data_IF_864477197991
#
_entry.id   IF_864477197991
#
_cell.length_a   1.000
_cell.length_b   1.000
_cell.length_c   1.000
_cell.angle_alpha   90.00
_cell.angle_beta   90.00
_cell.angle_gamma   90.00
#
_symmetry.space_group_name_H-M   'P 1'
#
loop_
_entity.id
_entity.type
_entity.pdbx_description
1 polymer ?
#
# COMPACT_ATOMS: atom_id res chain seq x y z
N UNK A 1 5.70 -2.60 -11.21
CA UNK A 1 4.51 -1.75 -11.20
C UNK A 1 4.21 -1.00 -12.33
N UNK A 2 4.83 -0.59 -13.15
CA UNK A 2 4.42 0.74 -14.12
C UNK A 2 4.02 0.67 -15.25
N UNK A 3 4.87 -0.91 -15.77
CA UNK A 3 4.76 -1.82 -16.91
C UNK A 3 3.44 -2.13 -16.86
N UNK A 4 3.44 -3.04 -15.94
CA UNK A 4 2.00 -4.16 -15.82
C UNK A 4 0.91 -3.07 -15.69
N UNK A 5 0.56 -1.91 -15.03
CA UNK A 5 -0.17 -1.13 -14.75
C UNK A 5 -0.58 -0.03 -16.26
N UNK A 6 0.80 -0.07 -16.94
CA UNK A 6 0.27 0.52 -18.46
C UNK A 6 -0.37 0.21 -19.32
N UNK A 7 0.36 -1.71 -19.41
CA UNK A 7 -0.25 -2.46 -20.17
C UNK A 7 -1.71 -2.41 -19.83
N UNK A 8 -2.57 -2.84 -18.54
CA UNK A 8 -3.61 -2.71 -18.35
C UNK A 8 -4.59 -1.58 -18.39
N UNK A 9 -3.92 -0.73 -18.54
CA UNK A 9 -4.95 0.15 -18.32
C UNK A 9 -5.22 0.72 -19.82
N UNK A 10 -4.90 0.43 -20.95
CA UNK A 10 -5.11 -0.11 -22.67
C UNK A 10 -6.12 -1.03 -22.80
N UNK A 11 -6.88 -1.99 -21.26
CA UNK A 11 -7.47 -2.61 -21.46
C UNK A 11 -8.88 -2.83 -21.29
N UNK A 12 -9.54 -2.33 -21.28
CA UNK A 12 -11.42 -1.82 -20.82
C UNK A 12 -12.63 -2.70 -20.57
N UNK A 13 -12.86 -2.72 -19.39
CA UNK A 13 -14.06 -3.61 -19.07
C UNK A 13 -15.13 -3.48 -19.89
N UNK A 14 -15.51 -4.94 -20.59
CA UNK A 14 -16.92 -5.13 -20.83
C UNK A 14 -17.96 -4.51 -20.32
N UNK A 15 -17.92 -4.07 -18.83
CA UNK A 15 -18.99 -4.00 -18.16
C UNK A 15 -19.25 -2.35 -17.96
N UNK A 16 -17.71 -1.41 -18.83
CA UNK A 16 -17.97 -0.21 -19.06
C UNK A 16 -18.04 0.98 -17.54
N UNK A 17 -18.19 0.14 -16.14
CA UNK A 17 -18.03 0.78 -15.01
C UNK A 17 -16.95 1.80 -15.28
N UNK A 18 -16.70 2.81 -14.64
CA UNK A 18 -16.16 4.26 -14.18
C UNK A 18 -15.01 3.49 -12.58
N UNK A 19 -14.19 3.29 -12.24
CA UNK A 19 -13.03 3.43 -10.99
C UNK A 19 -14.07 3.89 -10.20
N UNK A 20 -14.50 5.35 -10.14
CA UNK A 20 -15.94 5.92 -9.08
C UNK A 20 -17.35 5.06 -8.97
N UNK A 21 -17.68 4.45 -10.02
CA UNK A 21 -19.10 3.77 -9.96
C UNK A 21 -18.52 2.55 -9.50
N UNK A 22 -17.26 1.66 -9.67
CA UNK A 22 -17.31 0.44 -9.15
C UNK A 22 -16.80 0.74 -7.50
N UNK A 23 -16.17 1.50 -7.34
CA UNK A 23 -15.91 2.08 -5.50
C UNK A 23 -17.19 2.16 -4.96
N UNK A 24 -18.51 3.27 -5.60
CA UNK A 24 -19.78 3.42 -4.73
C UNK A 24 -20.00 2.04 -4.66
N UNK A 25 -20.76 1.46 -5.61
CA UNK A 25 -20.73 -0.12 -5.73
C UNK A 25 -20.39 -0.85 -4.31
N UNK A 26 -19.17 -0.90 -4.66
CA UNK A 26 -18.59 -1.91 -3.26
C UNK A 26 -18.37 -1.54 -1.90
N UNK A 27 -18.49 -0.35 -2.02
CA UNK A 27 -18.66 0.77 -0.61
C UNK A 27 -20.22 0.12 0.01
N UNK A 28 -21.24 0.45 -0.75
CA UNK A 28 -22.53 0.27 -0.84
C UNK A 28 -22.63 -0.95 -0.17
N UNK A 29 -22.37 -2.09 -0.96
CA UNK A 29 -22.32 -3.46 -0.61
C UNK A 29 -21.65 -4.02 0.63
N UNK A 30 -20.65 -3.03 1.51
CA UNK A 30 -20.32 -3.40 2.52
C UNK A 30 -21.06 -2.68 3.38
N UNK A 31 -22.03 -1.63 3.35
CA UNK A 31 -22.65 -0.63 4.42
C UNK A 31 -22.10 0.41 4.53
N UNK A 32 -20.64 0.75 3.72
CA UNK A 32 -20.48 2.19 3.48
C UNK A 32 -20.73 3.57 3.16
N UNK A 33 -21.85 3.25 3.38
CA UNK A 33 -23.28 4.54 2.33
C UNK A 33 -21.86 5.75 2.77
N UNK A 34 -21.52 6.43 4.10
CA UNK A 34 -20.83 7.55 4.28
C UNK A 34 -19.57 7.72 3.59
N UNK A 35 -18.38 6.99 3.19
CA UNK A 35 -17.10 7.36 2.55
C UNK A 35 -17.82 8.22 1.43
N UNK A 36 -17.04 9.37 1.24
CA UNK A 36 -17.32 9.56 0.08
C UNK A 36 -16.09 9.64 -0.54
N UNK A 37 -16.03 9.65 -1.85
CA UNK A 37 -15.14 9.41 -3.33
C UNK A 37 -14.68 11.02 -3.84
N UNK A 38 -13.69 11.12 -3.79
CA UNK A 38 -13.31 12.70 -4.12
C UNK A 38 -11.95 11.92 -5.07
N UNK A 39 -12.06 13.01 -6.36
CA UNK A 39 -10.98 12.87 -7.84
C UNK A 39 -10.20 13.71 -6.89
N UNK A 40 -8.57 13.08 -7.14
CA UNK A 40 -7.17 13.79 -6.86
C UNK A 40 -6.09 14.21 -7.55
N UNK A 41 -5.72 15.19 -7.98
CA UNK A 41 -4.58 15.22 -9.00
C UNK A 41 -3.41 14.52 -8.77
N UNK A 42 -3.05 14.09 -9.89
CA UNK A 42 -1.57 13.02 -9.77
C UNK A 42 -2.21 12.14 -10.60
N UNK A 43 -0.83 11.18 -10.86
CA UNK A 43 -0.97 9.74 -11.21
C UNK A 43 -0.39 8.45 -10.46
N UNK A 44 -1.32 7.66 -9.79
CA UNK A 44 -1.31 6.83 -8.83
C UNK A 44 -1.02 7.29 -7.76
N UNK A 45 -2.10 8.53 -7.00
CA UNK A 45 -2.21 9.00 -5.83
C UNK A 45 -3.14 8.28 -4.56
N UNK A 46 -4.00 7.46 -5.33
CA UNK A 46 -5.08 6.73 -5.19
C UNK A 46 -4.62 6.09 -3.35
N UNK A 47 -5.66 6.11 -3.09
CA UNK A 47 -5.48 6.28 -1.23
C UNK A 47 -7.02 5.99 -0.79
N UNK A 48 -7.33 5.10 0.13
CA UNK A 48 -8.41 5.33 1.28
C UNK A 48 -7.39 6.02 2.43
N UNK A 49 -8.43 7.19 3.13
CA UNK A 49 -7.78 7.77 4.31
C UNK A 49 -8.72 7.51 5.44
N UNK A 50 -8.24 6.56 6.38
CA UNK A 50 -9.42 6.62 7.73
C UNK A 50 -9.14 7.06 8.73
N UNK A 51 -8.60 8.34 9.12
CA UNK A 51 -8.73 9.77 9.32
C UNK A 51 -10.05 10.55 9.53
N UNK A 52 -10.07 10.91 7.81
CA UNK A 52 -11.17 11.63 7.15
C UNK A 52 -12.66 10.50 6.62
N UNK A 53 -12.17 9.57 6.73
CA UNK A 53 -12.91 7.98 6.19
C UNK A 53 -13.37 8.56 4.80
N UNK A 54 -12.38 9.09 3.63
CA UNK A 54 -12.57 8.94 1.81
C UNK A 54 -11.22 8.53 1.46
N UNK A 55 -12.49 7.96 0.08
CA UNK A 55 -11.38 7.29 -0.62
C UNK A 55 -11.22 8.45 -1.73
N UNK A 56 -9.91 8.36 -2.03
CA UNK A 56 -9.64 9.23 -3.42
C UNK A 56 -8.78 8.62 -4.14
N UNK A 57 -9.37 9.20 -5.46
CA UNK A 57 -8.60 8.29 -6.55
C UNK A 57 -8.22 9.61 -7.61
N UNK A 58 -7.43 8.80 -8.39
CA UNK A 58 -6.47 9.88 -9.40
C UNK A 58 -7.25 9.85 -10.27
N UNK A 59 -6.97 11.16 -11.01
CA UNK A 59 -8.53 11.22 -12.27
C UNK A 59 -8.18 10.19 -13.05
N UNK A 60 -6.99 9.39 -13.69
CA UNK A 60 -7.16 7.72 -14.05
C UNK A 60 -7.76 6.80 -14.13
N UNK A 61 -7.45 6.82 -12.07
CA UNK A 61 -8.76 5.98 -11.69
C UNK A 61 -10.35 6.29 -12.10
N UNK A 62 -10.13 7.06 -11.53
CA UNK A 62 -11.61 7.98 -10.91
C UNK A 62 -12.94 8.11 -12.12
N UNK A 63 -12.15 8.14 -13.78
CA UNK A 63 -12.93 8.48 -14.58
C UNK A 63 -12.69 7.17 -15.77
N UNK A 64 -11.53 6.26 -15.34
CA UNK A 64 -11.76 5.57 -16.10
C UNK A 64 -12.11 3.79 -16.02
N UNK A 65 -12.22 3.59 -17.09
CA UNK A 65 -12.76 2.01 -17.36
C UNK A 65 -11.82 0.91 -17.45
N UNK A 66 -10.69 1.01 -17.28
CA UNK A 66 -9.80 -0.03 -17.61
C UNK A 66 -9.53 -1.09 -16.43
N UNK A 67 -8.85 -2.32 -17.06
CA UNK A 67 -9.09 -3.61 -15.66
C UNK A 67 -7.87 -2.76 -14.58
N UNK A 68 -6.92 -1.91 -14.74
CA UNK A 68 -6.27 -1.00 -14.17
C UNK A 68 -6.73 -0.26 -12.98
N UNK A 69 -7.63 0.63 -13.41
CA UNK A 69 -8.68 1.76 -12.93
C UNK A 69 -9.56 1.14 -12.03
N UNK A 70 -10.45 -0.03 -12.60
CA UNK A 70 -11.32 -0.75 -12.04
C UNK A 70 -10.43 -1.58 -10.60
N UNK A 71 -9.57 -2.38 -11.24
CA UNK A 71 -8.50 -2.73 -9.94
C UNK A 71 -8.01 -2.24 -8.83
N UNK A 72 -7.54 -0.93 -9.08
CA UNK A 72 -6.92 0.04 -7.49
C UNK A 72 -8.29 0.44 -7.19
N UNK A 73 -9.02 0.59 -7.94
CA UNK A 73 -10.92 1.95 -7.19
C UNK A 73 -10.93 0.47 -6.44
N UNK A 74 -11.31 -0.97 -6.13
CA UNK A 74 -11.58 -1.79 -5.73
C UNK A 74 -10.47 -1.68 -4.47
N UNK A 75 -9.03 -1.84 -4.82
CA UNK A 75 -8.30 -2.01 -3.97
C UNK A 75 -8.35 -1.27 -2.30
N UNK A 76 -8.47 0.50 -2.79
CA UNK A 76 -8.62 1.13 -1.73
C UNK A 76 -9.91 0.57 -1.12
N UNK A 77 -11.19 0.73 -1.68
CA UNK A 77 -11.92 0.03 -1.05
C UNK A 77 -12.20 -1.44 0.00
N UNK A 78 -10.90 -1.95 -0.25
CA UNK A 78 -10.44 -3.11 0.30
C UNK A 78 -9.72 -2.48 1.39
N UNK A 79 -9.12 -1.38 1.69
CA UNK A 79 -8.78 -0.76 2.83
C UNK A 79 -9.74 -0.12 3.54
N UNK A 80 -10.84 0.59 2.91
CA UNK A 80 -12.26 0.89 3.61
C UNK A 80 -12.48 -0.85 4.83
N UNK A 81 -12.61 -0.99 3.68
CA UNK A 81 -13.47 -2.50 3.99
C UNK A 81 -12.31 -2.81 5.77
N UNK A 82 -11.30 -3.08 5.95
CA UNK A 82 -10.48 -3.56 6.54
C UNK A 82 -10.91 -2.31 7.82
N UNK A 83 -10.64 -1.27 7.56
CA UNK A 83 -11.16 -0.20 8.55
C UNK A 83 -12.12 -0.68 9.32
N UNK A 84 -13.12 -0.84 8.54
CA UNK A 84 -14.46 -1.52 9.00
C UNK A 84 -14.37 -2.49 9.80
N UNK A 85 -13.84 -3.59 9.25
CA UNK A 85 -13.82 -4.74 9.95
C UNK A 85 -12.44 -5.25 11.29
N UNK A 86 -12.02 -3.44 11.49
CA UNK A 86 -11.06 -3.50 12.56
C UNK A 86 -9.56 -5.13 12.22
N UNK A 87 -9.34 -4.76 11.17
CA UNK A 87 -8.58 -5.95 10.70
C UNK A 87 -7.05 -5.18 11.26
N UNK A 88 -6.63 -6.45 12.01
CA UNK A 88 -5.39 -6.35 13.52
C UNK A 88 -4.32 -5.39 12.35
N UNK A 89 -3.41 -5.79 11.00
CA UNK A 89 -2.22 -5.43 10.90
C UNK A 89 -2.53 -4.09 10.25
N UNK A 90 -3.75 -3.56 10.16
CA UNK A 90 -4.15 -1.75 9.52
C UNK A 90 -3.86 -1.13 11.05
N UNK A 91 -4.22 -2.01 12.05
CA UNK A 91 -4.14 -1.31 12.96
C UNK A 91 -2.83 -0.72 13.89
N UNK A 92 -2.22 -2.20 13.85
CA UNK A 92 -0.50 -2.21 13.96
C UNK A 92 0.30 -0.73 12.84
N UNK A 93 -0.20 -1.14 11.46
CA UNK A 93 0.32 -0.61 10.68
C UNK A 93 0.23 1.37 10.54
N UNK A 94 -1.16 1.91 11.13
CA UNK A 94 -1.22 2.75 11.54
C UNK A 94 -0.23 3.62 12.56
N UNK A 95 -0.59 2.76 13.77
CA UNK A 95 0.06 3.07 14.93
C UNK A 95 1.72 3.46 14.76
N UNK A 96 1.92 2.39 13.91
CA UNK A 96 3.87 2.48 13.32
C UNK A 96 4.32 3.27 12.43
N UNK A 97 3.09 4.33 11.48
CA UNK A 97 3.29 5.26 10.88
C UNK A 97 3.96 6.55 11.27
N UNK A 98 3.95 7.11 12.55
CA UNK A 98 5.23 8.34 13.00
C UNK A 98 6.36 7.84 13.28
N UNK A 99 6.14 6.45 14.06
CA UNK A 99 7.84 5.77 14.06
C UNK A 99 8.20 5.59 12.94
N UNK A 100 8.03 5.23 11.85
CA UNK A 100 8.38 4.85 10.77
C UNK A 100 9.07 6.28 9.77
N UNK A 101 8.04 7.49 9.60
CA UNK A 101 8.42 8.52 9.34
C UNK A 101 9.38 9.04 10.15
N UNK A 102 9.67 9.23 11.14
CA UNK A 102 10.96 9.64 11.80
C UNK A 102 12.10 8.83 11.26
N UNK A 103 12.02 7.24 11.83
CA UNK A 103 13.01 6.81 11.18
C UNK A 103 13.98 6.59 10.17
N UNK A 104 13.11 6.85 9.47
CA UNK A 104 13.68 6.38 7.99
C UNK A 104 15.01 7.56 7.49
N UNK A 105 14.78 8.95 8.08
CA UNK A 105 16.05 10.05 7.73
C UNK A 105 16.66 9.99 9.28
N UNK A 106 16.25 9.52 10.57
CA UNK A 106 17.13 10.14 11.49
C UNK A 106 17.53 8.69 11.75
N UNK A 107 17.22 7.77 11.49
CA UNK A 107 18.03 6.33 11.69
C UNK A 107 19.88 6.34 11.44
N UNK A 108 19.69 7.14 9.74
CA UNK A 108 20.68 6.87 9.04
C UNK A 108 21.74 8.30 9.49
N UNK A 109 21.14 9.13 10.21
CA UNK A 109 22.06 9.88 10.70
C UNK A 109 22.59 10.43 12.33
N UNK A 110 21.72 9.26 12.89
CA UNK A 110 22.37 8.37 14.12
C UNK A 110 23.37 7.96 14.20
N UNK A 111 23.40 6.70 13.05
CA UNK A 111 23.92 5.97 12.68
C UNK A 111 25.18 6.18 12.25
N UNK A 112 25.24 7.17 11.58
CA UNK A 112 26.33 7.75 10.69
C UNK A 112 27.73 8.54 11.95
N UNK A 113 26.59 9.79 12.49
CA UNK A 113 27.64 10.14 13.74
C UNK A 113 27.51 9.26 14.84
N UNK A 114 27.03 8.41 15.05
CA UNK A 114 27.34 7.16 16.05
C UNK A 114 28.92 6.79 15.33
N UNK A 115 29.14 6.54 14.45
CA UNK A 115 30.46 5.81 13.76
C UNK A 115 31.43 6.97 13.88
N UNK A 116 31.06 8.12 13.18
CA UNK A 116 32.13 9.61 12.87
C UNK A 116 32.53 9.74 14.19
N UNK A 117 31.34 9.99 15.24
CA UNK A 117 31.76 10.23 16.41
C UNK A 117 33.11 9.55 17.33
N UNK A 118 32.99 7.94 17.33
CA UNK A 118 32.99 6.76 18.35
C UNK A 118 31.65 6.53 19.48
N UNK A 119 30.70 6.94 19.25
CA UNK A 119 29.10 7.17 20.14
C UNK A 119 28.65 5.91 19.99
N UNK A 120 29.11 4.57 20.65
CA UNK A 120 28.07 3.36 20.60
C UNK A 120 26.32 3.38 21.20
N UNK A 121 26.32 4.51 22.04
CA UNK A 121 24.92 4.59 22.34
C UNK A 121 24.08 5.19 20.58
N UNK A 122 24.30 6.06 20.33
CA UNK A 122 24.02 6.73 18.81
C UNK A 122 23.88 5.93 17.46
N UNK A 123 25.03 5.10 17.26
CA UNK A 123 24.79 3.52 16.48
C UNK A 123 23.55 2.81 16.97
N UNK A 124 23.68 2.07 18.22
CA UNK A 124 22.36 1.88 18.32
C UNK A 124 21.00 2.11 18.45
N UNK A 125 21.00 3.45 19.07
CA UNK A 125 19.69 4.15 18.78
C UNK A 125 19.30 4.14 17.28
N UNK A 126 20.22 4.45 16.07
CA UNK A 126 20.02 4.36 14.80
C UNK A 126 19.82 3.02 13.99
N UNK A 127 20.36 1.77 14.88
CA UNK A 127 19.73 0.54 14.42
C UNK A 127 18.60 0.35 15.30
N UNK A 128 18.09 0.87 16.21
CA UNK A 128 16.32 0.88 17.00
C UNK A 128 15.83 1.45 16.09
N UNK A 129 16.29 2.37 15.57
CA UNK A 129 15.09 3.29 15.05
C UNK A 129 15.21 2.84 13.30
N UNK A 130 15.64 1.94 12.66
CA UNK A 130 15.41 1.56 11.10
C UNK A 130 15.02 -0.08 11.61
N UNK A 131 14.81 -0.64 12.73
CA UNK A 131 13.92 -1.94 12.50
C UNK A 131 12.93 -1.66 12.88
N UNK A 132 12.55 0.06 13.12
CA UNK A 132 11.02 0.11 13.78
C UNK A 132 10.67 0.31 11.72
N UNK A 133 11.56 0.92 11.13
CA UNK A 133 10.99 1.15 9.78
C UNK A 133 10.74 -0.18 9.18
N UNK A 134 11.17 -1.33 9.43
CA UNK A 134 11.93 -2.87 9.11
C UNK A 134 10.18 -3.64 9.14
N UNK A 135 10.42 -2.94 10.50
CA UNK A 135 8.78 -3.09 10.84
C UNK A 135 7.47 -2.91 10.21
N UNK A 136 7.41 -1.71 10.52
CA UNK A 136 6.50 -1.03 9.65
C UNK A 136 6.39 -1.82 8.24
N UNK A 137 6.92 -1.62 7.58
CA UNK A 137 7.37 -2.25 6.24
C UNK A 137 6.54 -4.08 6.04
N UNK A 138 7.39 -4.62 7.08
CA UNK A 138 6.41 -6.19 7.00
C UNK A 138 5.04 -6.10 7.53
N UNK A 139 4.79 -5.51 8.38
CA UNK A 139 3.64 -4.97 8.95
C UNK A 139 2.62 -4.45 7.56
N UNK A 140 3.05 -3.75 6.93
CA UNK A 140 2.42 -3.57 5.65
C UNK A 140 1.81 -3.75 4.88
N UNK A 141 3.16 -5.00 4.37
CA UNK A 141 2.69 -6.08 3.41
C UNK A 141 1.27 -7.32 3.77
N UNK A 142 1.14 -7.91 4.71
CA UNK A 142 -0.42 -8.64 5.15
C UNK A 142 -1.72 -7.84 4.48
N UNK A 143 -1.11 -6.19 4.92
CA UNK A 143 -2.81 -5.53 4.97
C UNK A 143 -2.88 -5.25 3.37
N UNK A 144 -1.40 -4.89 2.18
CA UNK A 144 -1.85 -5.15 1.04
C UNK A 144 -2.37 -5.84 0.57
N UNK A 145 -2.01 -7.30 0.75
CA UNK A 145 -2.27 -8.35 -0.12
C UNK A 145 -3.59 -8.80 0.16
N UNK A 146 -4.20 -8.57 1.83
CA UNK A 146 -5.48 -8.78 1.56
C UNK A 146 -6.52 -8.02 1.52
N UNK A 147 -5.96 -6.62 1.44
CA UNK A 147 -6.77 -5.81 0.23
C UNK A 147 -6.80 -5.94 -1.04
N UNK A 148 -6.04 -6.25 -1.67
CA UNK A 148 -5.94 -6.99 -3.06
C UNK A 148 -6.76 -8.25 -3.17
N UNK A 149 -6.85 -8.90 -2.07
CA UNK A 149 -7.61 -10.41 -2.09
C UNK A 149 -8.94 -9.79 -2.21
N UNK A 150 -9.23 -9.07 -1.26
CA UNK A 150 -10.87 -8.43 -1.10
C UNK A 150 -11.33 -7.89 -2.23
N UNK A 151 -10.36 -7.04 -2.89
CA UNK A 151 -10.62 -6.38 -4.42
C UNK A 151 -11.34 -7.13 -5.50
N UNK A 152 -10.31 -8.51 -5.57
CA UNK A 152 -10.68 -9.45 -6.49
C UNK A 152 -12.01 -10.32 -6.31
N UNK A 153 -12.46 -10.61 -4.94
CA UNK A 153 -13.32 -11.53 -4.62
C UNK A 153 -14.78 -10.51 -5.18
N UNK A 154 -14.50 -9.10 -4.09
CA UNK A 154 -15.86 -8.46 -5.00
C UNK A 154 -15.75 -8.13 -6.08
N UNK A 155 -15.13 -7.48 -7.01
CA UNK A 155 -14.88 -7.60 -8.93
C UNK A 155 -15.71 -8.99 -9.00
N UNK A 156 -15.03 -9.94 -8.99
CA UNK A 156 -15.51 -11.27 -9.42
C UNK A 156 -17.02 -11.63 -8.77
N UNK A 157 -17.58 -11.90 -7.40
CA UNK A 157 -18.68 -11.98 -6.95
C UNK A 157 -20.14 -10.80 -7.61
N UNK A 158 -19.52 -9.34 -7.54
CA UNK A 158 -20.71 -8.72 -8.35
C UNK A 158 -20.58 -8.74 -9.94
N UNK A 159 -19.85 -9.87 -10.72
CA UNK A 159 -19.67 -9.39 -11.98
C UNK A 159 -19.30 -8.04 -12.75
N UNK A 160 -18.41 -7.27 -12.21
CA UNK A 160 -18.02 -5.97 -12.33
C UNK A 160 -16.65 -6.58 -13.29
N UNK A 161 -15.84 -7.39 -12.94
CA UNK A 161 -15.12 -7.91 -14.07
C UNK A 161 -15.47 -9.82 -14.21
N UNK A 162 -15.20 -10.16 -15.45
CA UNK A 162 -15.62 -11.30 -15.84
C UNK A 162 -14.15 -11.88 -16.56
N UNK A 163 -14.05 -13.25 -16.46
CA UNK A 163 -13.67 -14.22 -16.93
C UNK A 163 -12.22 -13.41 -17.22
N UNK A 164 -11.62 -13.78 -17.86
CA UNK A 164 -9.91 -12.76 -18.23
C UNK A 164 -9.96 -11.43 -17.47
N UNK A 165 -11.31 -10.72 -17.23
CA UNK A 165 -10.87 -9.25 -17.38
C UNK A 165 -10.20 -9.21 -15.29
N UNK A 166 -10.27 -10.19 -14.41
CA UNK A 166 -9.83 -10.55 -13.45
C UNK A 166 -8.92 -10.92 -13.27
N UNK A 167 -8.20 -12.05 -14.30
CA UNK A 167 -7.19 -12.55 -14.41
C UNK A 167 -6.16 -10.55 -14.86
N UNK A 168 -6.82 -10.37 -15.51
CA UNK A 168 -5.54 -8.73 -15.92
C UNK A 168 -6.01 -7.91 -14.70
N UNK A 169 -6.66 -7.58 -14.12
CA UNK A 169 -6.93 -6.65 -12.64
C UNK A 169 -6.04 -7.53 -11.12
N UNK A 170 -6.44 -8.80 -10.95
CA UNK A 170 -4.88 -9.30 -10.66
C UNK A 170 -3.40 -9.20 -10.59
N UNK A 171 -3.24 -9.60 -12.16
CA UNK A 171 -1.75 -8.73 -12.55
C UNK A 171 -1.56 -7.75 -12.26
N UNK A 172 -2.51 -6.37 -12.67
CA UNK A 172 -2.16 -5.05 -11.94
C UNK A 172 -1.96 -5.20 -10.51
N UNK A 173 -2.83 -5.50 -9.42
CA UNK A 173 -2.52 -5.45 -7.96
C UNK A 173 -1.49 -6.60 -7.42
N UNK A 174 -0.94 -7.80 -8.20
CA UNK A 174 0.08 -8.83 -7.42
C UNK A 174 1.36 -7.62 -7.74
N UNK A 175 1.39 -7.06 -9.03
CA UNK A 175 2.38 -6.07 -9.37
C UNK A 175 2.31 -4.66 -8.97
N UNK A 176 1.87 -4.26 -8.14
CA UNK A 176 1.86 -3.04 -6.97
C UNK A 176 2.16 -3.74 -5.74
N UNK A 177 1.27 -5.35 -5.43
CA UNK A 177 2.08 -5.73 -4.23
C UNK A 177 3.41 -6.05 -4.31
N UNK A 178 3.85 -6.38 -5.14
CA UNK A 178 5.50 -6.81 -5.53
C UNK A 178 6.38 -5.30 -5.04
N UNK A 179 6.31 -4.31 -5.38
CA UNK A 179 6.68 -3.34 -4.60
C UNK A 179 6.99 -3.17 -3.33
N UNK A 180 5.60 -3.62 -2.38
CA UNK A 180 6.03 -3.80 -1.32
C UNK A 180 6.68 -4.94 -0.67
N UNK A 181 6.87 -5.92 -1.25
CA UNK A 181 7.61 -7.29 -1.25
C UNK A 181 9.44 -6.39 -1.38
N UNK A 182 9.70 -6.15 -2.41
CA UNK A 182 10.71 -5.86 -2.54
C UNK A 182 11.08 -4.40 -1.35
N UNK A 183 10.59 -3.32 -1.27
CA UNK A 183 10.60 -2.70 -0.37
C UNK A 183 10.96 -3.59 0.98
N UNK A 184 10.27 -4.60 1.48
CA UNK A 184 10.64 -5.47 2.72
C UNK A 184 11.97 -6.01 2.85
N UNK A 185 12.10 -6.52 1.41
CA UNK A 185 13.33 -7.58 1.43
C UNK A 185 14.93 -6.22 1.35
N UNK A 186 14.80 -5.24 0.85
CA UNK A 186 15.48 -4.39 0.97
C UNK A 186 16.01 -3.92 1.81
N UNK A 187 14.92 -3.60 2.87
CA UNK A 187 15.03 -3.04 4.61
C UNK A 187 16.05 -3.81 5.09
N UNK A 188 15.38 -4.94 4.86
CA UNK A 188 16.11 -6.32 5.97
C UNK A 188 17.38 -6.33 5.20
N UNK A 189 18.02 -6.88 4.30
CA UNK A 189 19.09 -6.43 3.41
C UNK A 189 19.86 -5.08 4.22
N UNK A 190 19.35 -4.05 4.50
CA UNK A 190 19.87 -2.88 4.72
C UNK A 190 20.10 -2.77 6.17
N UNK A 191 19.55 -3.55 6.75
CA UNK A 191 19.16 -3.95 8.50
C UNK A 191 20.64 -4.34 8.65
N UNK A 192 20.64 -5.95 8.03
CA UNK A 192 21.51 -6.65 8.20
C UNK A 192 22.75 -5.54 7.60
N UNK A 193 23.27 -4.90 7.08
CA UNK A 193 24.53 -3.97 6.74
C UNK A 193 24.64 -3.52 8.12
N UNK A 194 23.57 -2.71 8.43
CA UNK A 194 23.56 -1.91 9.64
C UNK A 194 24.35 -2.42 11.11
N UNK A 195 23.49 -3.84 11.25
CA UNK A 195 24.39 -4.63 12.35
C UNK A 195 25.78 -5.00 11.99
N UNK A 196 26.01 -5.89 10.73
CA UNK A 196 27.43 -6.19 10.56
C UNK A 196 28.58 -5.25 10.45
N UNK A 197 28.18 -4.00 10.16
CA UNK A 197 29.39 -2.66 10.13
C UNK A 197 29.25 -2.06 11.62
N UNK A 198 28.12 -2.31 12.38
CA UNK A 198 28.13 -1.53 13.99
C UNK A 198 29.34 -2.99 14.79
N UNK A 199 29.42 -3.56 14.32
CA UNK A 199 30.37 -4.94 15.18
C UNK A 199 31.90 -5.12 14.63
N UNK A 200 32.22 -4.16 13.31
CA UNK A 200 33.59 -4.09 13.33
C UNK A 200 33.86 -2.83 13.64
N UNK A 201 33.05 -2.03 14.24
CA UNK A 201 33.78 -0.99 15.20
C UNK A 201 33.71 -1.24 16.49
N UNK A 202 33.52 -2.13 17.06
CA UNK A 202 34.33 -3.42 18.66
C UNK A 202 35.17 -4.02 18.56
#
# INVERSE_FOLDING_TARGET
IKSTFNKYSKIYSSMGYKGKDVARIILDAHGLFDIPIEMVRGKLTDHYDPEKKVVRLSQEVYEGTSLASIGVAAHEIGHAIQHKENYGPIRLRTALVPIASLGSNASWILFFMGIIFSIKPLITAGIVLFSAVVLFQVVTLPVEFNASNRAIAVLQSKGILVGDEITGARKVLNAAALTYVAAVITALAQLARLILLSRRND
#
